data_IF_541784186694
#
_entry.id   IF_541784186694
#
_cell.length_a   1.000
_cell.length_b   1.000
_cell.length_c   1.000
_cell.angle_alpha   90.00
_cell.angle_beta   90.00
_cell.angle_gamma   90.00
#
_symmetry.space_group_name_H-M   'P 1'
#
loop_
_entity.id
_entity.type
_entity.pdbx_description
1 polymer ?
#
# COMPACT_ATOMS: atom_id res chain seq x y z
N UNK A 1 4.61 -1.94 16.01
CA UNK A 1 4.16 -3.35 15.38
C UNK A 1 3.69 -2.84 14.21
N UNK A 2 2.54 -3.63 13.29
CA UNK A 2 2.71 -3.00 12.08
C UNK A 2 1.42 -4.44 11.20
N UNK A 3 1.23 -4.37 10.13
CA UNK A 3 0.12 -5.05 9.49
C UNK A 3 1.52 -5.12 7.77
N UNK A 4 1.11 -6.44 7.30
CA UNK A 4 2.29 -6.62 6.00
C UNK A 4 0.78 -7.34 5.27
N UNK A 5 1.48 -6.98 3.69
CA UNK A 5 0.19 -7.00 3.06
C UNK A 5 -0.15 -8.81 3.01
N UNK A 6 0.98 -9.20 2.66
CA UNK A 6 1.84 -10.90 2.27
C UNK A 6 0.45 -11.51 2.88
N UNK A 7 0.43 -11.34 3.75
CA UNK A 7 -0.45 -12.69 4.80
C UNK A 7 -1.89 -12.96 4.20
N UNK A 8 -2.45 -12.04 4.00
CA UNK A 8 -3.89 -12.15 2.96
C UNK A 8 -3.96 -12.07 2.13
N UNK A 9 -3.54 -10.93 1.45
CA UNK A 9 -3.37 -10.37 -0.01
C UNK A 9 -2.56 -11.03 -1.16
N UNK A 10 -1.04 -12.16 -0.78
CA UNK A 10 0.15 -12.51 -1.51
C UNK A 10 0.11 -11.25 -2.76
N UNK A 11 1.02 -11.80 -3.76
CA UNK A 11 0.90 -11.60 -4.89
C UNK A 11 -0.80 -10.96 -5.56
N UNK A 12 -1.48 -10.54 -5.15
CA UNK A 12 -2.90 -9.75 -5.87
C UNK A 12 -2.56 -8.74 -6.93
N UNK A 13 -2.01 -8.98 -8.00
CA UNK A 13 -1.77 -8.38 -8.98
C UNK A 13 -2.99 -8.21 -10.05
N UNK A 14 -3.64 -9.22 -10.46
CA UNK A 14 -4.22 -9.12 -11.09
C UNK A 14 -6.16 -9.21 -10.17
N UNK A 15 -6.30 -7.36 -10.29
CA UNK A 15 -7.59 -7.24 -10.00
C UNK A 15 -9.02 -7.21 -10.68
N UNK A 16 -8.66 -7.59 -11.85
CA UNK A 16 -10.22 -7.69 -12.53
C UNK A 16 -10.93 -9.17 -12.58
N UNK A 17 -9.44 -10.15 -12.10
CA UNK A 17 -9.99 -11.54 -11.92
C UNK A 17 -10.56 -11.84 -10.17
N UNK A 18 -9.95 -11.34 -9.36
CA UNK A 18 -10.21 -10.79 -7.85
C UNK A 18 -9.84 -9.85 -7.21
N UNK A 19 -11.43 -8.79 -7.68
CA UNK A 19 -10.69 -7.63 -7.23
C UNK A 19 -10.92 -7.61 -5.24
N UNK A 20 -11.24 -8.79 -4.94
CA UNK A 20 -11.30 -8.87 -3.01
C UNK A 20 -9.69 -8.59 -2.79
N UNK A 21 -9.10 -9.33 -3.40
CA UNK A 21 -7.34 -9.71 -3.51
C UNK A 21 -6.52 -8.91 -3.69
N UNK A 22 -7.17 -7.58 -4.97
CA UNK A 22 -6.01 -6.70 -5.26
C UNK A 22 -5.11 -5.95 -4.18
N UNK A 23 -4.05 -6.16 -4.70
CA UNK A 23 -3.26 -5.36 -4.24
C UNK A 23 -2.41 -3.72 -5.12
N UNK A 24 -3.37 -2.88 -4.46
CA UNK A 24 -4.12 -1.58 -5.00
C UNK A 24 -3.36 -0.38 -4.30
N UNK A 25 -3.81 0.84 -4.67
CA UNK A 25 -3.40 1.99 -4.03
C UNK A 25 -4.68 1.96 -2.72
N UNK A 26 -5.94 1.95 -3.44
CA UNK A 26 -7.10 1.88 -2.61
C UNK A 26 -7.02 1.16 -1.59
N UNK A 27 -6.48 -0.21 -1.61
CA UNK A 27 -6.27 -1.42 -0.44
C UNK A 27 -5.67 -0.63 0.51
N UNK A 28 -4.31 0.03 0.51
CA UNK A 28 -3.45 0.59 0.79
C UNK A 28 -3.82 1.82 2.06
N UNK A 29 -4.84 2.90 1.30
CA UNK A 29 -5.13 3.92 1.46
C UNK A 29 -6.17 3.48 2.30
N UNK A 30 -6.97 2.16 2.25
CA UNK A 30 -8.05 2.07 3.56
C UNK A 30 -7.44 1.31 4.58
N UNK A 31 -6.73 0.75 4.28
CA UNK A 31 -5.87 -0.04 5.51
C UNK A 31 -5.13 1.39 6.73
N UNK A 32 -4.58 2.39 5.83
CA UNK A 32 -4.09 3.30 6.83
C UNK A 32 -5.41 4.14 7.29
N UNK A 33 -6.27 4.29 6.91
CA UNK A 33 -7.39 5.05 7.42
C UNK A 33 -7.87 4.07 8.59
N UNK A 34 -8.11 2.50 8.40
CA UNK A 34 -8.45 1.56 9.75
C UNK A 34 -7.81 1.96 10.65
N UNK A 35 -6.36 1.89 10.66
CA UNK A 35 -5.18 2.21 11.43
C UNK A 35 -5.80 3.32 12.18
N UNK A 36 -5.81 4.65 11.76
CA UNK A 36 -6.22 6.13 12.68
C UNK A 36 -7.43 6.19 13.39
N UNK A 37 -8.49 5.28 12.20
CA UNK A 37 -10.12 5.46 12.68
C UNK A 37 -10.31 4.20 13.95
N UNK A 38 -9.95 2.87 13.83
CA UNK A 38 -10.19 2.08 14.24
C UNK A 38 -9.43 1.59 15.80
N UNK A 39 -8.38 2.25 16.17
CA UNK A 39 -7.19 2.49 17.61
C UNK A 39 -6.43 1.16 17.32
N UNK A 40 -6.25 1.34 16.00
CA UNK A 40 -4.38 0.19 15.61
C UNK A 40 -3.40 1.24 16.34
N UNK A 41 -3.60 2.61 16.23
CA UNK A 41 -2.25 3.32 16.36
C UNK A 41 -2.07 3.38 17.84
N UNK A 42 -3.00 3.34 18.24
CA UNK A 42 -2.92 3.37 19.90
C UNK A 42 -2.94 2.14 20.51
N UNK A 43 -2.84 1.13 19.83
CA UNK A 43 -2.63 -0.37 20.54
C UNK A 43 -1.01 -0.63 20.12
N UNK A 44 -0.36 0.26 19.35
CA UNK A 44 0.80 0.49 19.18
C UNK A 44 1.16 0.24 17.54
N UNK A 45 -0.02 -0.33 16.87
CA UNK A 45 0.38 -0.92 15.04
C UNK A 45 0.95 0.54 14.45
N UNK A 46 1.82 0.67 13.79
CA UNK A 46 2.80 2.00 13.75
C UNK A 46 3.13 1.59 12.04
N UNK A 47 3.29 0.18 11.75
CA UNK A 47 3.77 0.31 10.38
C UNK A 47 2.93 -0.45 9.48
N UNK A 48 2.59 0.39 8.13
CA UNK A 48 1.95 -0.52 6.72
C UNK A 48 3.24 -1.07 6.21
N UNK A 49 3.31 -2.33 6.23
CA UNK A 49 4.48 -3.04 5.20
C UNK A 49 3.90 -3.70 3.91
N UNK A 50 3.92 -3.13 2.71
CA UNK A 50 4.03 -3.53 1.27
C UNK A 50 4.77 -4.54 0.87
N UNK A 51 4.31 -5.46 0.37
CA UNK A 51 4.75 -6.63 0.04
C UNK A 51 5.65 -7.01 -0.92
N UNK A 52 5.71 -8.11 -1.46
CA UNK A 52 5.87 -8.24 -3.17
C UNK A 52 4.58 -7.89 -3.93
N UNK A 53 5.32 -7.58 -5.58
CA UNK A 53 4.21 -7.55 -6.62
C UNK A 53 3.17 -6.09 -6.29
N UNK A 54 4.42 -4.71 -6.04
CA UNK A 54 3.60 -3.43 -5.89
C UNK A 54 4.40 -3.49 -7.37
N UNK A 55 5.23 -3.47 -7.63
CA UNK A 55 6.20 -2.93 -9.55
C UNK A 55 5.92 -3.36 -10.37
N UNK A 56 5.75 -1.89 -11.54
CA UNK A 56 5.88 -3.11 -13.12
C UNK A 56 7.36 -4.16 -12.86
N UNK A 57 7.05 -4.43 -13.84
CA UNK A 57 7.79 -5.68 -14.27
C UNK A 57 9.08 -5.53 -14.78
N UNK A 58 8.93 -4.35 -15.31
CA UNK A 58 10.61 -3.54 -16.01
C UNK A 58 10.84 -2.26 -14.72
N UNK A 59 12.06 -2.15 -14.86
CA UNK A 59 12.64 -0.45 -14.38
C UNK A 59 12.04 0.51 -15.45
N UNK A 60 12.13 1.87 -14.85
CA UNK A 60 11.99 2.78 -15.89
C UNK A 60 13.63 3.15 -16.59
N UNK A 61 13.82 3.63 -17.56
CA UNK A 61 14.68 4.23 -18.52
C UNK A 61 15.90 4.23 -17.78
N UNK A 62 15.78 5.10 -16.29
CA UNK A 62 16.41 5.54 -15.61
C UNK A 62 17.24 4.54 -14.49
N UNK A 63 16.85 3.49 -14.85
CA UNK A 63 16.83 2.04 -13.70
C UNK A 63 16.27 1.52 -12.66
N UNK A 64 15.22 2.90 -12.26
CA UNK A 64 14.58 2.95 -10.80
C UNK A 64 12.97 2.16 -11.00
N UNK A 65 13.36 1.22 -9.81
CA UNK A 65 11.40 0.71 -9.61
C UNK A 65 10.75 1.55 -9.93
N UNK A 66 9.43 1.06 -10.33
CA UNK A 66 7.67 2.01 -10.76
C UNK A 66 7.42 0.96 -9.95
N UNK A 67 6.35 1.89 -9.57
CA UNK A 67 5.22 1.58 -9.16
C UNK A 67 3.97 0.67 -10.19
N UNK A 68 2.92 -0.16 -10.35
CA UNK A 68 2.15 -0.94 -11.35
C UNK A 68 1.49 0.51 -11.14
N UNK A 69 1.26 1.37 -13.16
CA UNK A 69 0.92 1.95 -12.78
C UNK A 69 -0.86 2.17 -12.94
N UNK A 70 -1.09 0.87 -13.21
CA UNK A 70 -2.63 0.52 -13.20
C UNK A 70 -3.25 0.49 -11.80
N UNK A 71 -2.61 -0.50 -10.81
CA UNK A 71 -2.35 -0.37 -9.56
C UNK A 71 -2.50 1.02 -8.36
N UNK A 72 -1.64 1.38 -8.86
CA UNK A 72 -0.64 2.55 -7.94
C UNK A 72 -0.55 3.54 -8.68
N UNK A 73 -1.80 4.50 -9.10
CA UNK A 73 -1.88 5.11 -10.39
C UNK A 73 -1.17 6.81 -10.17
N UNK A 74 -1.25 7.14 -8.81
CA UNK A 74 -0.15 8.50 -8.08
C UNK A 74 0.80 7.86 -7.62
N UNK A 75 1.37 6.52 -7.52
CA UNK A 75 2.78 6.38 -7.13
C UNK A 75 3.23 6.15 -5.55
N UNK A 76 3.98 5.04 -5.52
CA UNK A 76 4.44 5.51 -3.89
C UNK A 76 4.43 6.40 -3.30
N UNK A 77 5.27 7.70 -3.46
CA UNK A 77 5.41 8.90 -2.64
C UNK A 77 3.96 9.52 -2.46
N UNK A 78 2.86 9.85 -3.05
CA UNK A 78 1.55 9.60 -2.79
C UNK A 78 1.02 8.99 -1.71
N UNK A 79 1.33 7.48 -1.20
CA UNK A 79 0.93 6.89 -0.34
C UNK A 79 1.80 7.25 1.16
N UNK A 80 3.09 7.30 0.73
CA UNK A 80 4.01 7.65 1.40
C UNK A 80 3.52 9.00 2.70
N UNK A 81 3.30 9.79 1.70
CA UNK A 81 2.67 11.15 1.93
C UNK A 81 1.35 11.55 2.63
N UNK A 82 0.22 10.43 2.16
CA UNK A 82 -1.11 10.42 2.86
C UNK A 82 -0.72 9.60 4.45
N UNK A 83 -0.08 8.41 4.63
CA UNK A 83 0.26 7.90 5.57
C UNK A 83 0.96 8.93 6.41
N UNK A 84 1.95 9.64 6.04
CA UNK A 84 2.63 10.44 7.47
C UNK A 84 1.69 11.20 7.57
N UNK A 85 0.71 12.15 6.97
CA UNK A 85 -0.59 13.16 7.06
C UNK A 85 -1.47 12.68 8.02
N UNK A 86 -1.78 11.19 8.04
CA UNK A 86 -2.97 10.78 8.66
C UNK A 86 -1.90 10.78 10.00
N UNK A 87 -0.87 10.07 9.93
CA UNK A 87 -0.22 9.59 11.13
C UNK A 87 0.09 10.67 12.15
N UNK A 88 0.76 11.68 11.78
CA UNK A 88 1.22 12.82 12.33
C UNK A 88 1.43 14.46 12.23
N UNK A 89 -0.42 14.27 11.75
CA UNK A 89 -0.63 15.64 11.50
C UNK A 89 0.54 16.90 10.88
N UNK A 90 1.22 16.59 9.85
CA UNK A 90 1.51 17.46 9.18
C UNK A 90 1.32 18.72 8.15
#
# INVERSE_FOLDING_TARGET
MGWMSWGYYMCGDNCLDNPQKCLDEELILSVADSFYNDGYQEAGYEYIVIDDCWSERERSSDGRLVPDKNRFPNGMKYISDYVSKLFYDY
#
